data_IF_872098167067
#
_entry.id   IF_872098167067
#
_cell.length_a   1.000
_cell.length_b   1.000
_cell.length_c   1.000
_cell.angle_alpha   90.00
_cell.angle_beta   90.00
_cell.angle_gamma   90.00
#
_symmetry.space_group_name_H-M   'P 1'
#
loop_
_entity.id
_entity.type
_entity.pdbx_description
1 polymer ?
#
# COMPACT_ATOMS: atom_id res chain seq x y z
N UNK A 1 13.35 5.71 18.80
CA UNK A 1 13.40 4.16 18.59
C UNK A 1 14.92 4.41 17.49
N UNK A 2 15.79 3.92 17.58
CA UNK A 2 16.69 3.34 16.80
C UNK A 2 16.42 2.02 16.44
N UNK A 3 16.20 2.01 14.80
CA UNK A 3 15.64 1.14 14.11
C UNK A 3 17.33 0.05 14.36
N UNK A 4 17.10 -1.24 14.45
CA UNK A 4 18.02 -2.39 14.54
C UNK A 4 18.34 -1.82 13.05
N UNK A 5 20.08 -2.55 13.18
CA UNK A 5 20.84 -2.39 11.80
C UNK A 5 20.61 -3.32 11.23
N UNK A 6 19.51 -3.03 9.95
CA UNK A 6 19.15 -4.37 9.05
C UNK A 6 20.30 -5.02 8.42
N UNK A 7 21.32 -4.59 8.00
CA UNK A 7 22.67 -5.18 7.34
C UNK A 7 22.99 -6.16 8.38
N UNK A 8 23.31 -5.73 9.30
CA UNK A 8 23.95 -7.02 10.52
C UNK A 8 23.23 -8.52 10.30
N UNK A 9 21.88 -8.26 10.11
CA UNK A 9 21.18 -9.57 10.23
C UNK A 9 20.28 -9.90 9.41
N UNK A 10 20.83 -8.84 8.29
CA UNK A 10 19.60 -9.69 6.86
C UNK A 10 20.82 -9.90 5.61
N UNK A 11 20.61 -11.28 4.74
CA UNK A 11 21.56 -11.47 4.00
C UNK A 11 21.14 -10.52 2.99
N UNK A 12 22.30 -9.65 2.22
CA UNK A 12 22.02 -9.11 0.92
C UNK A 12 21.29 -9.71 -0.26
N UNK A 13 21.61 -10.67 -0.40
CA UNK A 13 20.92 -11.72 -1.08
C UNK A 13 18.97 -11.42 -1.02
N UNK A 14 18.94 -11.48 0.09
CA UNK A 14 17.04 -11.53 0.83
C UNK A 14 17.33 -10.26 0.53
N UNK A 15 17.91 -9.42 1.15
CA UNK A 15 16.76 -7.64 0.25
C UNK A 15 16.88 -7.20 -0.86
N UNK A 16 18.16 -8.20 -1.91
CA UNK A 16 17.77 -7.76 -3.06
C UNK A 16 16.39 -8.58 -3.55
N UNK A 17 15.78 -9.60 -3.30
CA UNK A 17 14.48 -10.13 -3.29
C UNK A 17 13.60 -9.43 -3.49
N UNK A 18 13.11 -8.79 -2.34
CA UNK A 18 12.89 -7.79 -1.19
C UNK A 18 12.30 -6.93 -2.32
N UNK A 19 13.28 -6.29 -2.79
CA UNK A 19 13.67 -4.96 -3.51
C UNK A 19 13.31 -5.46 -4.89
N UNK A 20 13.65 -6.53 -5.53
CA UNK A 20 12.59 -7.26 -6.42
C UNK A 20 11.35 -7.61 -6.41
N UNK A 21 10.76 -7.73 -5.98
CA UNK A 21 9.49 -8.72 -5.71
C UNK A 21 8.88 -6.49 -5.50
N UNK A 22 9.19 -5.86 -4.79
CA UNK A 22 8.88 -4.09 -4.69
C UNK A 22 8.36 -3.64 -5.95
N UNK A 23 9.61 -3.87 -6.92
CA UNK A 23 9.40 -3.57 -8.25
C UNK A 23 8.21 -4.16 -9.33
N UNK A 24 8.21 -5.58 -9.44
CA UNK A 24 7.51 -6.01 -9.60
C UNK A 24 5.82 -5.51 -9.53
N UNK A 25 5.77 -5.28 -7.73
CA UNK A 25 3.96 -5.07 -7.49
C UNK A 25 3.80 -3.60 -8.03
N UNK A 26 4.68 -2.72 -8.44
CA UNK A 26 4.80 -1.33 -8.85
C UNK A 26 4.79 -1.47 -10.53
N UNK A 27 4.82 -2.84 -10.95
CA UNK A 27 4.81 -2.60 -12.94
C UNK A 27 3.77 -3.01 -13.24
N UNK A 28 3.34 -2.24 -13.55
CA UNK A 28 1.49 -1.93 -14.26
C UNK A 28 1.77 -3.13 -15.84
N UNK A 29 2.72 -3.39 -16.00
CA UNK A 29 2.39 -3.78 -17.09
C UNK A 29 2.82 -5.73 -16.68
N UNK A 30 3.35 -5.66 -15.41
CA UNK A 30 4.11 -6.77 -15.10
C UNK A 30 3.32 -8.11 -14.45
N UNK A 31 3.66 -8.54 -13.47
CA UNK A 31 2.88 -9.79 -13.00
C UNK A 31 1.56 -9.31 -12.47
N UNK A 32 1.78 -8.08 -11.57
CA UNK A 32 0.57 -7.37 -10.49
C UNK A 32 -0.26 -6.42 -11.53
N UNK A 33 -0.15 -6.53 -12.97
CA UNK A 33 -1.08 -5.67 -13.35
C UNK A 33 -2.34 -5.50 -13.36
N UNK A 34 -3.06 -6.99 -13.09
CA UNK A 34 -4.70 -6.94 -12.60
C UNK A 34 -4.63 -6.31 -11.50
N UNK A 35 -3.77 -6.30 -10.30
CA UNK A 35 -4.17 -5.35 -9.12
C UNK A 35 -4.05 -3.98 -9.25
N UNK A 36 -3.30 -3.47 -10.22
CA UNK A 36 -3.58 -1.95 -10.79
C UNK A 36 -4.62 -1.56 -11.58
N UNK A 37 -5.12 -2.87 -12.15
CA UNK A 37 -6.52 -2.70 -12.93
C UNK A 37 -7.99 -2.39 -12.37
N UNK A 38 -7.84 -3.09 -11.22
CA UNK A 38 -8.73 -3.17 -10.10
C UNK A 38 -8.51 -2.27 -8.76
N UNK A 39 -7.62 -1.27 -8.33
CA UNK A 39 -7.36 -0.36 -7.36
C UNK A 39 -7.90 0.40 -7.24
N UNK A 40 -8.10 1.71 -8.58
CA UNK A 40 -9.25 2.15 -8.93
C UNK A 40 -10.60 2.11 -8.47
N UNK A 41 -11.21 0.80 -8.43
CA UNK A 41 -12.58 0.65 -8.33
C UNK A 41 -12.45 0.22 -6.77
N UNK A 42 -11.65 -0.13 -6.11
CA UNK A 42 -11.53 -0.45 -4.85
C UNK A 42 -11.39 0.59 -3.99
N UNK A 43 -10.43 1.18 -4.37
CA UNK A 43 -10.36 2.83 -3.75
C UNK A 43 -11.33 3.18 -4.00
N UNK A 44 -12.48 3.98 -4.78
CA UNK A 44 -13.78 4.64 -5.05
C UNK A 44 -14.78 3.92 -4.39
N UNK A 45 -14.92 2.38 -4.25
CA UNK A 45 -15.38 1.79 -3.51
C UNK A 45 -15.30 1.86 -2.04
N UNK A 46 -14.35 2.30 -1.53
CA UNK A 46 -13.87 1.98 0.31
C UNK A 46 -13.91 3.77 0.32
N UNK A 47 -13.69 4.46 -0.68
CA UNK A 47 -14.35 5.89 -0.06
C UNK A 47 -15.72 6.54 -0.43
N UNK A 48 -16.79 5.67 -1.24
CA UNK A 48 -17.82 5.33 -0.94
C UNK A 48 -18.56 5.22 0.59
N UNK A 49 -17.91 4.33 0.58
CA UNK A 49 -18.39 3.63 2.56
C UNK A 49 -17.91 4.88 3.50
N UNK A 50 -17.28 5.57 3.15
CA UNK A 50 -16.67 6.46 4.15
C UNK A 50 -17.79 7.68 4.03
N UNK A 51 -18.24 8.12 2.90
CA UNK A 51 -18.82 8.93 2.42
C UNK A 51 -20.72 8.90 3.33
N UNK A 52 -20.80 7.64 2.38
CA UNK A 52 -22.43 7.07 3.12
C UNK A 52 -22.90 6.91 4.76
N UNK A 53 -21.62 6.81 5.34
CA UNK A 53 -21.54 6.69 6.97
C UNK A 53 -21.40 8.32 7.28
N UNK A 54 -21.41 9.63 6.76
CA UNK A 54 -21.41 10.77 7.28
C UNK A 54 -20.08 11.25 7.77
N UNK A 55 -18.87 10.85 6.68
CA UNK A 55 -17.82 10.86 7.11
C UNK A 55 -17.44 11.97 5.87
N UNK A 56 -16.27 12.49 5.98
CA UNK A 56 -15.31 13.41 4.75
C UNK A 56 -14.96 12.87 3.63
N UNK A 57 -15.10 11.20 3.46
CA UNK A 57 -14.35 10.33 2.74
C UNK A 57 -12.73 10.00 3.46
N UNK A 58 -12.20 10.08 2.41
CA UNK A 58 -10.39 9.45 2.94
C UNK A 58 -9.85 10.53 3.38
N UNK A 59 -9.80 11.71 3.50
CA UNK A 59 -9.54 12.88 4.07
C UNK A 59 -9.32 13.12 5.52
N UNK A 60 -8.00 12.91 6.26
CA UNK A 60 -8.13 12.84 7.39
C UNK A 60 -8.21 11.54 8.13
N UNK A 61 -8.65 10.70 8.04
CA UNK A 61 -8.49 9.38 8.14
C UNK A 61 -7.25 8.33 8.51
N UNK A 62 -7.45 7.75 9.56
CA UNK A 62 -6.19 6.78 9.80
C UNK A 62 -6.67 5.59 9.50
N UNK A 63 -5.95 4.79 8.37
CA UNK A 63 -6.38 3.77 8.11
C UNK A 63 -5.30 2.48 8.60
N UNK A 64 -5.71 1.27 8.31
CA UNK A 64 -4.78 0.17 8.66
C UNK A 64 -5.17 -0.88 7.67
N UNK A 65 -3.76 -0.67 6.69
CA UNK A 65 -4.08 -1.83 5.28
C UNK A 65 -3.03 -2.92 5.60
N UNK A 66 -4.43 -4.17 6.45
CA UNK A 66 -3.66 -5.41 6.43
C UNK A 66 -3.89 -6.86 5.62
N UNK A 67 -2.34 -6.68 5.44
CA UNK A 67 -1.35 -7.86 3.80
C UNK A 67 -1.76 -6.71 2.96
N UNK A 68 -1.23 -5.42 2.82
CA UNK A 68 -1.23 -4.73 2.05
C UNK A 68 0.27 -4.99 0.77
N UNK A 69 0.72 -5.60 1.02
CA UNK A 69 1.59 -6.26 0.03
C UNK A 69 2.90 -5.22 -0.50
N UNK A 70 2.55 -4.78 -1.40
CA UNK A 70 3.91 -3.94 -2.60
C UNK A 70 2.80 -2.47 -1.75
N UNK A 71 1.70 -1.98 -0.95
CA UNK A 71 1.06 -0.47 -0.71
C UNK A 71 0.28 -0.01 -2.06
N UNK A 72 0.08 -0.72 -2.83
CA UNK A 72 -0.59 0.03 -3.81
C UNK A 72 -2.02 0.14 -3.59
N UNK A 73 -2.50 -0.06 -2.89
CA UNK A 73 -3.88 0.62 -2.46
C UNK A 73 -3.35 1.58 -0.83
N UNK A 74 -2.86 1.23 -0.24
CA UNK A 74 -2.09 2.15 0.88
C UNK A 74 -2.03 3.41 -0.32
N UNK A 75 -0.45 3.32 -0.88
CA UNK A 75 -0.59 4.35 -1.44
C UNK A 75 -1.97 5.23 -2.29
N UNK A 76 -2.51 4.74 -2.90
CA UNK A 76 -3.79 5.23 -3.27
C UNK A 76 -4.92 6.24 -2.37
N UNK A 77 -4.64 5.33 -1.03
CA UNK A 77 -5.52 5.91 0.12
C UNK A 77 -4.92 6.99 0.62
N UNK A 78 -3.23 7.14 0.76
CA UNK A 78 -2.68 8.53 1.20
C UNK A 78 -2.35 9.56 0.41
N UNK A 79 -2.63 8.95 -1.11
CA UNK A 79 -2.99 10.35 -2.19
C UNK A 79 -3.98 11.03 -1.76
N UNK A 80 -5.06 10.35 -1.57
CA UNK A 80 -6.15 10.79 -1.30
C UNK A 80 -6.71 11.48 0.20
N UNK A 81 -5.35 11.69 0.96
CA UNK A 81 -5.28 12.46 1.90
C UNK A 81 -5.67 11.73 3.51
N UNK A 82 -5.65 10.03 3.26
CA UNK A 82 -5.51 9.61 4.76
C UNK A 82 -3.73 9.43 5.28
N UNK A 83 -4.31 8.70 6.32
CA UNK A 83 -2.53 8.54 7.02
C UNK A 83 -2.73 6.81 7.25
N UNK A 84 -1.81 6.70 5.64
CA UNK A 84 -1.83 4.82 5.86
C UNK A 84 -1.12 4.18 6.90
N UNK A 85 -1.02 3.30 7.37
CA UNK A 85 -0.60 1.90 7.78
C UNK A 85 -0.21 0.80 7.33
N UNK A 86 0.52 0.94 6.43
CA UNK A 86 0.41 -1.13 5.77
C UNK A 86 1.23 -2.29 6.79
N UNK A 87 0.56 -3.08 6.61
CA UNK A 87 1.01 -4.40 7.26
C UNK A 87 0.94 -5.86 6.45
#
# INVERSE_FOLDING_TARGET
>A
MTQPNLQQNVDLQEVQKFTDLANEWWDKSGAFATLHQINPLRLNWIEQQTIARQQSGLTGKKVLDVGCGGGILSHSMAVRGATVTGI
#
